data_IF_305688805258
#
_entry.id   IF_305688805258
#
_cell.length_a   1.000
_cell.length_b   1.000
_cell.length_c   1.000
_cell.angle_alpha   90.00
_cell.angle_beta   90.00
_cell.angle_gamma   90.00
#
_symmetry.space_group_name_H-M   'P 1'
#
loop_
_entity.id
_entity.type
_entity.pdbx_description
1 polymer ?
#
# COMPACT_ATOMS: atom_id res chain seq x y z
N UNK A 1 53.32 25.11 -29.57
CA UNK A 1 52.41 23.69 -29.62
C UNK A 1 53.01 23.51 -27.81
N UNK A 2 51.71 23.00 -27.15
CA UNK A 2 51.82 22.23 -26.07
C UNK A 2 50.61 21.85 -25.77
N UNK A 3 50.67 20.16 -25.78
CA UNK A 3 49.34 19.23 -24.90
C UNK A 3 49.46 19.77 -23.80
N UNK A 4 48.40 20.00 -23.39
CA UNK A 4 47.94 19.79 -21.89
C UNK A 4 46.98 18.37 -22.04
N UNK A 5 47.41 17.72 -21.34
CA UNK A 5 46.79 16.54 -21.06
C UNK A 5 45.26 16.39 -19.91
N UNK A 6 44.69 15.81 -20.63
CA UNK A 6 43.07 15.57 -20.17
C UNK A 6 42.81 14.56 -19.40
N UNK A 7 42.87 14.79 -17.87
CA UNK A 7 42.55 13.50 -17.01
C UNK A 7 40.59 13.41 -17.27
N UNK A 8 40.90 11.76 -17.19
CA UNK A 8 39.44 11.19 -17.21
C UNK A 8 39.54 10.57 -16.01
N UNK A 9 38.72 11.39 -15.55
CA UNK A 9 38.07 10.96 -14.04
C UNK A 9 36.65 10.47 -14.04
N UNK A 10 37.33 8.56 -13.63
CA UNK A 10 36.31 8.01 -13.70
C UNK A 10 34.85 8.29 -13.31
N UNK A 11 33.62 8.42 -14.18
CA UNK A 11 32.60 8.00 -13.91
C UNK A 11 31.93 6.68 -12.46
N UNK A 12 32.31 7.45 -11.41
CA UNK A 12 31.53 7.03 -10.52
C UNK A 12 30.51 6.04 -10.62
N UNK A 13 30.05 4.95 -10.82
CA UNK A 13 28.91 4.15 -11.23
C UNK A 13 27.78 4.74 -10.02
N UNK A 14 26.86 5.56 -10.31
CA UNK A 14 26.65 5.85 -9.03
C UNK A 14 24.68 4.94 -9.12
N UNK A 15 24.81 4.17 -7.74
CA UNK A 15 24.03 3.43 -7.32
C UNK A 15 22.84 4.66 -7.85
N UNK A 16 21.86 4.27 -8.25
CA UNK A 16 20.88 4.97 -8.74
C UNK A 16 19.68 5.47 -7.37
N UNK A 17 20.00 5.96 -6.06
CA UNK A 17 19.27 6.21 -4.62
C UNK A 17 17.74 6.27 -5.49
N UNK A 18 17.08 5.18 -5.29
CA UNK A 18 15.56 5.73 -5.67
C UNK A 18 15.14 6.75 -4.73
N UNK A 19 14.58 8.06 -5.62
CA UNK A 19 13.63 8.90 -4.37
C UNK A 19 12.73 8.49 -3.29
N UNK A 20 12.71 9.08 -2.39
CA UNK A 20 11.86 8.97 -0.72
C UNK A 20 10.56 8.35 -1.65
N UNK A 21 10.32 9.06 -2.17
CA UNK A 21 8.53 8.68 -2.54
C UNK A 21 8.43 7.27 -3.02
N UNK A 22 9.43 6.88 -4.61
CA UNK A 22 9.09 5.81 -4.93
C UNK A 22 9.76 4.84 -3.94
N UNK A 23 10.19 5.13 -2.85
CA UNK A 23 10.12 3.81 -2.25
C UNK A 23 9.57 3.82 -1.18
N UNK A 24 8.63 4.68 -0.96
CA UNK A 24 7.48 4.51 0.19
C UNK A 24 6.44 4.04 -0.51
N UNK A 25 5.94 3.99 -1.99
CA UNK A 25 5.68 3.25 -2.07
C UNK A 25 5.64 1.98 -3.11
N UNK A 26 7.14 1.82 -2.79
CA UNK A 26 7.22 0.47 -3.16
C UNK A 26 7.17 -0.58 -1.45
N UNK A 27 7.40 0.42 -0.59
CA UNK A 27 6.96 -0.38 0.51
C UNK A 27 5.86 -0.73 0.82
N UNK A 28 4.91 0.53 0.69
CA UNK A 28 3.46 0.16 0.98
C UNK A 28 3.07 -1.02 0.07
N UNK A 29 3.41 -1.17 -1.00
CA UNK A 29 2.71 -1.79 -2.11
C UNK A 29 3.26 -3.52 -1.31
N UNK A 30 4.86 -3.43 -1.68
CA UNK A 30 4.66 -5.02 -0.73
C UNK A 30 4.42 -5.46 0.97
N UNK A 31 3.55 -4.23 1.55
CA UNK A 31 3.30 -4.69 2.85
C UNK A 31 2.37 -5.57 2.32
N UNK A 32 1.43 -4.62 1.49
CA UNK A 32 -0.11 -5.41 1.28
C UNK A 32 0.36 -6.78 0.23
N UNK A 33 0.88 -6.66 -0.56
CA UNK A 33 1.41 -8.14 -0.95
C UNK A 33 1.89 -9.07 0.59
N UNK A 34 2.36 -8.49 1.10
CA UNK A 34 2.85 -9.80 2.39
C UNK A 34 1.75 -9.83 3.30
N UNK A 35 0.50 -9.21 3.34
CA UNK A 35 -0.87 -9.10 4.40
C UNK A 35 -1.98 -10.18 3.66
N UNK A 36 -1.66 -9.73 2.25
CA UNK A 36 -2.85 -10.43 1.01
C UNK A 36 -2.07 -11.98 0.96
N UNK A 37 -0.39 -12.37 0.98
CA UNK A 37 -0.26 -13.58 1.35
C UNK A 37 -0.64 -14.32 2.33
N UNK A 38 0.19 -13.68 3.45
CA UNK A 38 -0.67 -14.26 4.67
C UNK A 38 -1.99 -14.76 4.69
N UNK A 39 -2.79 -13.67 4.43
CA UNK A 39 -4.20 -13.68 4.50
C UNK A 39 -4.67 -15.35 3.96
N UNK A 40 -3.91 -16.36 3.01
CA UNK A 40 -3.65 -17.17 2.39
C UNK A 40 -3.15 -18.39 3.97
N UNK A 41 -2.38 -17.76 4.09
CA UNK A 41 -1.87 -18.97 4.96
C UNK A 41 -2.56 -19.47 6.90
N UNK A 42 -3.04 -20.71 6.61
CA UNK A 42 -3.59 -21.76 7.56
C UNK A 42 -2.74 -21.49 9.21
N UNK A 43 -2.87 -20.93 10.03
CA UNK A 43 -2.09 -20.87 11.57
C UNK A 43 -2.00 -19.20 12.00
N UNK A 44 -1.77 -18.75 10.71
CA UNK A 44 -1.56 -16.85 10.83
C UNK A 44 -2.93 -16.62 10.08
N UNK A 45 -3.68 -16.67 9.62
CA UNK A 45 -5.14 -16.72 9.51
C UNK A 45 -5.61 -17.58 10.02
N UNK A 46 -6.31 -17.59 11.38
CA UNK A 46 -7.24 -18.49 12.22
C UNK A 46 -8.17 -18.44 11.00
N UNK A 47 -9.32 -19.79 12.29
CA UNK A 47 -10.77 -20.13 11.62
C UNK A 47 -10.37 -20.27 10.21
N UNK A 48 -9.22 -20.41 9.47
CA UNK A 48 -9.47 -20.44 7.89
C UNK A 48 -9.93 -21.05 7.10
N UNK A 49 -10.39 -22.34 7.86
CA UNK A 49 -12.16 -23.47 7.47
C UNK A 49 -12.82 -22.61 7.42
N UNK A 50 -13.32 -21.53 7.80
CA UNK A 50 -14.24 -20.45 7.92
C UNK A 50 -14.48 -19.80 6.49
N UNK A 51 -13.47 -19.47 5.95
CA UNK A 51 -12.92 -18.44 4.98
C UNK A 51 -13.75 -18.18 3.89
N UNK A 52 -15.06 -17.39 3.73
CA UNK A 52 -15.53 -17.30 2.67
C UNK A 52 -15.29 -16.52 1.26
N UNK A 53 -15.53 -16.42 0.64
CA UNK A 53 -15.16 -15.97 -0.88
C UNK A 53 -15.64 -14.00 -0.67
N UNK A 54 -16.47 -13.75 -0.38
CA UNK A 54 -16.92 -12.56 0.40
C UNK A 54 -17.95 -12.50 0.74
N UNK A 55 -17.72 -11.08 1.96
CA UNK A 55 -19.47 -11.08 2.89
C UNK A 55 -18.88 -11.28 4.31
N UNK A 56 -19.01 -10.40 5.36
CA UNK A 56 -19.39 -10.79 6.85
C UNK A 56 -19.08 -12.16 7.29
N UNK A 57 -19.79 -12.75 6.68
CA UNK A 57 -19.79 -14.24 7.05
C UNK A 57 -18.74 -15.18 7.26
N UNK A 58 -17.99 -14.40 6.39
CA UNK A 58 -16.21 -15.07 6.79
C UNK A 58 -15.68 -14.99 7.88
N UNK A 59 -15.41 -15.76 8.83
CA UNK A 59 -15.33 -15.70 10.21
C UNK A 59 -14.00 -15.94 10.09
N UNK A 60 -12.79 -15.59 9.61
CA UNK A 60 -11.54 -16.22 9.04
C UNK A 60 -10.69 -14.59 9.45
N UNK A 61 -9.67 -14.89 10.36
CA UNK A 61 -8.97 -13.39 11.25
C UNK A 61 -7.56 -13.97 11.24
N UNK A 62 -6.85 -12.87 10.53
CA UNK A 62 -5.44 -12.36 10.29
C UNK A 62 -4.75 -12.21 11.64
N UNK A 63 -3.82 -12.94 11.98
CA UNK A 63 -3.69 -12.54 13.48
C UNK A 63 -4.33 -12.96 14.31
N UNK A 64 -5.68 -13.40 14.23
CA UNK A 64 -7.25 -13.27 15.56
C UNK A 64 -7.68 -11.71 15.11
N UNK A 65 -7.45 -10.95 14.67
CA UNK A 65 -7.58 -9.38 14.33
C UNK A 65 -8.70 -8.89 13.57
N UNK A 66 -7.98 -8.95 12.10
CA UNK A 66 -8.30 -8.51 10.99
C UNK A 66 -9.29 -9.81 10.49
N UNK A 67 -10.55 -9.26 10.29
CA UNK A 67 -11.32 -10.07 9.48
C UNK A 67 -11.14 -10.26 8.10
N UNK A 68 -10.88 -11.53 7.45
CA UNK A 68 -10.71 -11.48 5.81
C UNK A 68 -11.41 -12.42 4.81
N UNK A 69 -11.41 -12.42 4.12
CA UNK A 69 -11.91 -13.29 3.15
C UNK A 69 -11.34 -13.45 1.67
N UNK A 70 -11.65 -14.65 0.95
CA UNK A 70 -10.70 -14.90 -0.30
C UNK A 70 -10.47 -13.09 -0.95
N UNK A 71 -11.88 -12.73 -0.98
CA UNK A 71 -12.00 -11.13 -1.79
C UNK A 71 -11.23 -10.18 -1.43
N UNK A 72 -11.09 -9.95 0.21
CA UNK A 72 -10.52 -8.87 0.89
C UNK A 72 -9.06 -9.36 0.81
N UNK A 73 -8.62 -10.80 0.41
CA UNK A 73 -6.80 -11.29 0.46
C UNK A 73 -6.19 -10.45 -0.99
N UNK A 74 -7.72 -11.01 -1.89
CA UNK A 74 -7.30 -10.79 -3.52
C UNK A 74 -6.84 -9.15 -4.05
N UNK A 75 -7.43 -8.11 -3.23
CA UNK A 75 -7.66 -6.87 -3.63
C UNK A 75 -6.77 -6.44 -2.40
N UNK A 76 -6.45 -6.84 -1.57
CA UNK A 76 -4.85 -6.65 -0.96
C UNK A 76 -3.43 -6.65 -2.01
N UNK A 77 -3.62 -8.11 -1.80
CA UNK A 77 -2.18 -8.75 -3.69
C UNK A 77 -2.41 -7.80 -4.63
N UNK A 78 -3.44 -7.29 -5.22
CA UNK A 78 -3.68 -6.34 -6.42
C UNK A 78 -2.97 -5.27 -5.84
N UNK A 79 -3.87 -4.64 -5.00
CA UNK A 79 -3.11 -3.17 -4.73
C UNK A 79 -1.71 -2.91 -4.51
N UNK A 80 -1.19 -4.20 -3.48
CA UNK A 80 0.16 -4.94 -3.67
C UNK A 80 1.06 -4.32 -4.70
N UNK A 81 0.74 -5.53 -5.49
CA UNK A 81 1.50 -5.54 -7.52
C UNK A 81 1.49 -4.31 -8.01
N UNK A 82 -0.04 -3.70 -7.86
CA UNK A 82 -0.24 -2.13 -8.26
C UNK A 82 1.00 -1.08 -7.77
N UNK A 83 1.19 -1.23 -6.49
CA UNK A 83 2.21 -0.65 -5.50
C UNK A 83 3.83 -0.65 -5.77
N UNK A 84 4.30 -1.83 -6.06
CA UNK A 84 4.86 -2.03 -6.62
C UNK A 84 5.45 -1.88 -8.41
N UNK A 85 4.57 -1.66 -9.06
CA UNK A 85 4.63 -1.47 -10.44
C UNK A 85 4.85 0.22 -10.15
N UNK A 86 4.18 0.86 -9.50
CA UNK A 86 3.95 2.46 -9.33
C UNK A 86 5.29 2.91 -8.67
N UNK A 87 6.11 2.59 -8.20
CA UNK A 87 7.38 2.89 -7.56
C UNK A 87 8.15 3.03 -9.16
N UNK A 88 7.79 2.55 -10.11
CA UNK A 88 9.10 2.62 -11.10
C UNK A 88 8.86 4.32 -11.52
N UNK A 89 8.23 4.97 -11.07
CA UNK A 89 7.75 6.44 -11.53
C UNK A 89 7.54 7.43 -10.38
N UNK A 90 7.87 8.77 -10.11
CA UNK A 90 7.61 9.32 -9.08
C UNK A 90 5.87 9.98 -9.17
N UNK A 91 5.59 10.22 -10.60
CA UNK A 91 4.16 10.52 -10.72
C UNK A 91 3.23 9.41 -10.59
N UNK A 92 3.61 7.97 -10.63
CA UNK A 92 2.72 6.74 -10.49
C UNK A 92 2.49 6.62 -9.08
N UNK A 93 4.15 6.61 -8.66
CA UNK A 93 3.87 6.55 -6.85
C UNK A 93 3.22 7.48 -5.55
N UNK A 94 3.54 8.68 -6.49
CA UNK A 94 2.38 9.68 -5.98
C UNK A 94 0.94 9.47 -6.40
N UNK A 95 0.41 9.19 -7.65
CA UNK A 95 -0.68 8.89 -7.76
C UNK A 95 -1.35 7.67 -6.96
N UNK A 96 -0.65 6.72 -6.64
CA UNK A 96 -0.81 5.32 -5.97
C UNK A 96 -1.13 5.96 -4.19
N UNK A 97 -0.08 6.29 -3.99
CA UNK A 97 0.00 6.84 -2.46
C UNK A 97 -1.43 7.76 -2.09
N UNK A 98 -1.61 8.86 -2.83
CA UNK A 98 -2.89 9.80 -2.71
C UNK A 98 -4.22 9.34 -3.54
N UNK A 99 -3.89 8.18 -4.29
CA UNK A 99 -5.37 8.00 -4.26
C UNK A 99 -5.95 6.38 -3.74
N UNK A 100 -4.53 5.74 -3.95
CA UNK A 100 -4.69 4.80 -2.84
C UNK A 100 -4.78 5.30 -1.28
N UNK A 101 -4.61 5.53 -0.95
CA UNK A 101 -5.29 6.18 0.57
C UNK A 101 -6.26 7.34 0.57
N UNK A 102 -6.59 8.13 -0.54
CA UNK A 102 -8.29 8.27 -0.28
C UNK A 102 -9.29 6.89 -0.50
N UNK A 103 -8.93 6.04 -1.31
CA UNK A 103 -9.74 4.40 -1.42
C UNK A 103 -9.45 3.89 0.10
N UNK A 104 -8.66 3.75 0.83
CA UNK A 104 -8.92 3.52 2.09
C UNK A 104 -9.62 4.30 3.23
N UNK A 105 -9.76 5.46 2.55
CA UNK A 105 -10.23 5.82 4.14
C UNK A 105 -11.58 5.85 3.25
N UNK A 106 -12.27 5.88 1.71
CA UNK A 106 -13.62 5.98 1.42
C UNK A 106 -14.18 3.74 2.29
N UNK A 107 -13.19 3.10 2.13
CA UNK A 107 -13.26 1.80 3.29
C UNK A 107 -13.65 2.05 4.55
N UNK A 108 -12.64 2.99 5.17
CA UNK A 108 -12.87 3.48 6.43
C UNK A 108 -14.48 4.07 6.88
N UNK A 109 -14.82 5.00 6.10
CA UNK A 109 -16.45 5.23 5.55
C UNK A 109 -17.68 4.29 5.10
N UNK A 110 -16.93 3.77 4.66
CA UNK A 110 -18.05 2.20 3.95
C UNK A 110 -18.30 1.72 5.42
N UNK A 111 -17.36 1.18 6.41
CA UNK A 111 -17.00 0.36 7.58
C UNK A 111 -17.96 0.82 8.23
N UNK A 112 -17.61 2.07 9.20
CA UNK A 112 -18.43 2.84 9.79
C UNK A 112 -20.15 3.06 9.55
N UNK A 113 -20.62 3.21 7.61
CA UNK A 113 -21.79 3.17 7.71
C UNK A 113 -22.84 1.91 7.64
N UNK A 114 -21.67 0.96 7.02
CA UNK A 114 -22.15 -0.35 6.53
C UNK A 114 -22.46 -1.67 8.06
N UNK A 115 -21.59 -0.94 9.01
CA UNK A 115 -21.60 -1.99 10.18
C UNK A 115 -20.84 -3.50 9.79
N UNK A 116 -20.49 -4.27 10.86
CA UNK A 116 -19.74 -5.43 10.77
C UNK A 116 -20.65 -6.42 10.30
N UNK A 117 -21.79 -6.51 11.14
CA UNK A 117 -22.59 -7.49 10.75
C UNK A 117 -23.57 -7.29 9.79
N UNK A 118 -24.05 -6.64 8.56
CA UNK A 118 -24.95 -6.15 7.67
C UNK A 118 -24.20 -7.11 6.56
N UNK A 119 -25.16 -7.62 5.45
CA UNK A 119 -25.00 -8.32 4.17
C UNK A 119 -24.55 -7.55 3.40
N UNK A 120 -24.33 -5.96 3.71
CA UNK A 120 -23.81 -4.99 2.53
C UNK A 120 -22.64 -5.56 3.31
N UNK A 121 -21.78 -5.80 3.85
CA UNK A 121 -20.23 -5.67 4.58
C UNK A 121 -19.29 -6.48 3.37
N UNK A 122 -19.65 -6.93 2.14
CA UNK A 122 -18.86 -7.58 0.69
C UNK A 122 -17.32 -8.06 1.22
N UNK A 123 -16.72 -6.83 1.78
CA UNK A 123 -15.05 -7.19 2.13
C UNK A 123 -14.76 -7.07 4.01
N UNK A 124 -15.78 -8.16 4.13
CA UNK A 124 -15.29 -8.17 5.58
C UNK A 124 -14.80 -7.46 6.91
N UNK A 125 -15.20 -6.25 6.50
CA UNK A 125 -14.77 -5.16 7.87
C UNK A 125 -14.99 -5.51 8.73
N UNK A 126 -14.15 -5.03 10.16
CA UNK A 126 -14.40 -5.57 11.18
C UNK A 126 -14.01 -4.29 12.12
N UNK A 127 -14.28 -3.58 13.21
CA UNK A 127 -13.68 -2.33 13.96
C UNK A 127 -12.19 -2.76 13.74
N UNK A 128 -11.32 -3.58 13.88
CA UNK A 128 -9.79 -3.70 14.04
C UNK A 128 -9.30 -3.13 12.34
N UNK A 129 -10.29 -3.15 11.09
CA UNK A 129 -10.18 -3.74 10.08
C UNK A 129 -10.06 -1.48 10.24
N UNK A 130 -11.34 -0.98 10.22
CA UNK A 130 -11.71 0.32 9.93
C UNK A 130 -10.46 1.70 10.34
N UNK A 131 -9.82 0.54 11.70
CA UNK A 131 -9.07 2.07 12.40
C UNK A 131 -7.77 1.80 11.22
N UNK A 132 -7.47 0.54 11.10
CA UNK A 132 -6.65 0.00 9.98
C UNK A 132 -6.31 1.06 9.03
N UNK A 133 -7.76 0.85 8.00
CA UNK A 133 -8.03 1.79 6.93
C UNK A 133 -7.80 3.18 7.19
N UNK A 134 -8.43 3.92 8.59
CA UNK A 134 -8.35 4.99 8.66
C UNK A 134 -6.63 5.36 8.56
N UNK A 135 -5.98 4.81 9.66
CA UNK A 135 -4.50 4.94 9.66
C UNK A 135 -3.63 5.44 8.03
N UNK A 136 -3.88 3.82 8.02
CA UNK A 136 -3.02 3.90 6.62
C UNK A 136 -3.85 5.07 5.31
N UNK A 137 -4.91 4.95 5.00
CA UNK A 137 -5.88 6.17 4.71
C UNK A 137 -5.26 7.61 4.65
N UNK A 138 -4.69 8.23 6.14
CA UNK A 138 -3.98 9.09 6.49
C UNK A 138 -2.36 9.03 6.12
N UNK A 139 -2.11 7.60 6.40
CA UNK A 139 -0.67 8.13 6.05
C UNK A 139 0.10 7.43 5.17
N UNK A 140 -1.13 7.13 4.05
CA UNK A 140 -0.58 6.95 2.64
C UNK A 140 -0.30 8.85 1.82
N UNK A 141 -1.66 9.23 2.19
CA UNK A 141 -1.91 10.31 1.53
C UNK A 141 -0.67 11.26 2.28
N UNK A 142 -0.07 11.44 3.34
CA UNK A 142 0.40 12.27 3.68
C UNK A 142 1.71 12.18 2.85
N UNK A 143 2.65 10.55 3.18
CA UNK A 143 4.14 10.57 2.24
C UNK A 143 3.82 10.42 0.83
N UNK A 144 2.63 10.79 0.15
CA UNK A 144 2.39 11.03 -1.24
C UNK A 144 2.50 13.11 -1.31
N UNK A 145 2.12 13.37 -0.15
CA UNK A 145 1.54 14.94 -0.45
C UNK A 145 3.58 15.60 -0.02
N UNK A 146 3.91 15.05 1.11
CA UNK A 146 5.34 15.29 1.67
C UNK A 146 6.26 15.17 1.34
N UNK A 147 6.68 13.68 0.57
CA UNK A 147 7.59 13.37 -0.45
C UNK A 147 7.74 13.69 -1.69
N UNK A 148 6.45 13.96 -2.40
CA UNK A 148 6.11 14.46 -3.79
C UNK A 148 6.28 16.32 -3.82
N UNK A 149 6.39 16.75 -2.96
CA UNK A 149 7.02 18.20 -2.76
C UNK A 149 8.12 18.89 -3.01
N UNK A 150 9.22 18.13 -3.17
CA UNK A 150 10.48 18.56 -2.66
C UNK A 150 10.98 18.76 -4.54
N UNK A 151 10.22 20.01 -5.05
CA UNK A 151 11.26 20.23 -6.39
C UNK A 151 10.66 21.56 -6.98
N UNK A 152 10.26 22.70 -5.75
CA UNK A 152 9.97 23.90 -6.51
C UNK A 152 10.40 24.53 -5.76
N UNK A 153 11.83 24.90 -4.85
CA UNK A 153 12.52 25.90 -4.50
C UNK A 153 13.66 25.95 -4.53
N UNK A 154 14.49 25.64 -6.05
CA UNK A 154 15.46 25.98 -6.67
C UNK A 154 15.56 26.89 -7.37
N UNK A 155 14.16 27.43 -7.53
CA UNK A 155 14.16 28.55 -8.79
C UNK A 155 13.14 30.21 -8.77
N UNK A 156 13.82 30.26 -7.35
CA UNK A 156 13.35 31.86 -6.72
C UNK A 156 14.29 32.27 -5.91
#
# INVERSE_FOLDING_TARGET
MSYSSAHPWRAVAGTRSRPALQTAAGVVGAVFLVVGILGFIPGVTTDYGTMQFAGHESQAMLFGVFQVSILHNIVHLLFGVVGLAAMRTAGAARGYLIGGGVIYLALWIYGLVVGSESAANFVPLNRADDWLHLGLGIGMIALGALLGGSRSESAR
#
